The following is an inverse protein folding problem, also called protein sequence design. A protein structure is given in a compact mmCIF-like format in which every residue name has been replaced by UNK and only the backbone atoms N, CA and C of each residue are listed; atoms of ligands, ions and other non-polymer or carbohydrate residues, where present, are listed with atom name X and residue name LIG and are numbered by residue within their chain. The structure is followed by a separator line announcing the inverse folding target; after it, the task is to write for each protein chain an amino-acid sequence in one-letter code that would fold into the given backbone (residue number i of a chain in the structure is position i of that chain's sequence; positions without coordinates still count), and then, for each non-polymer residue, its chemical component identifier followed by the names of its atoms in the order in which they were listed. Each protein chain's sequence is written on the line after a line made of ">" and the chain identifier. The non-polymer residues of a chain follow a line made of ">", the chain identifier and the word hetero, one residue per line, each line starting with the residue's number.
data_IF_212226236996
#
_entry.id   IF_212226236996
#
_cell.length_a   1.000
_cell.length_b   1.000
_cell.length_c   1.000
_cell.angle_alpha   90.00
_cell.angle_beta   90.00
_cell.angle_gamma   90.00
#
_symmetry.space_group_name_H-M   'P 1'
#
loop_
_entity.id
_entity.type
_entity.pdbx_description
1 polymer ?
#
# COMPACT_ATOMS: atom_id res chain seq x y z
N UNK A 1 -17.86 2.10 12.80
CA UNK A 1 -17.22 3.60 13.83
C UNK A 1 -17.95 4.85 13.71
N UNK A 2 -17.66 5.36 14.47
CA UNK A 2 -18.99 6.59 15.12
C UNK A 2 -17.92 7.67 15.18
N UNK A 3 -18.04 8.79 14.60
CA UNK A 3 -17.73 9.92 14.74
C UNK A 3 -18.42 11.67 14.98
N UNK A 4 -18.32 11.66 16.39
CA UNK A 4 -18.68 13.33 16.82
C UNK A 4 -18.02 14.51 16.32
N UNK A 5 -18.58 15.62 15.48
CA UNK A 5 -18.27 16.65 14.88
C UNK A 5 -18.87 17.56 15.75
N UNK A 6 -17.78 18.29 16.55
CA UNK A 6 -18.10 19.26 17.69
C UNK A 6 -17.73 20.85 16.86
N UNK A 7 -17.81 22.00 17.25
CA UNK A 7 -16.74 23.14 17.58
C UNK A 7 -15.59 23.41 17.74
N UNK A 8 -14.54 23.48 17.40
CA UNK A 8 -13.54 23.86 17.92
C UNK A 8 -12.73 24.35 18.84
N UNK A 9 -13.52 24.89 19.61
CA UNK A 9 -13.28 25.04 21.27
C UNK A 9 -12.38 23.83 21.80
N UNK A 10 -11.20 23.96 22.61
CA UNK A 10 -10.26 23.17 23.24
C UNK A 10 -11.50 22.93 24.64
N UNK A 11 -12.38 23.44 25.20
CA UNK A 11 -13.30 23.25 26.38
C UNK A 11 -14.08 21.66 25.89
N UNK A 12 -15.00 22.52 24.36
CA UNK A 12 -16.01 21.55 23.86
C UNK A 12 -15.33 20.03 23.85
N UNK A 13 -14.13 19.84 22.97
CA UNK A 13 -13.47 18.81 22.85
C UNK A 13 -13.00 18.22 24.06
N UNK A 14 -12.78 18.66 25.17
CA UNK A 14 -12.33 18.01 26.63
C UNK A 14 -13.86 17.40 26.65
N UNK A 15 -14.40 18.23 27.24
CA UNK A 15 -15.31 17.59 27.59
C UNK A 15 -16.09 16.62 27.14
N UNK A 16 -16.45 16.66 25.97
CA UNK A 16 -17.20 15.43 25.03
C UNK A 16 -15.82 14.13 24.94
N UNK A 17 -14.74 14.26 25.06
CA UNK A 17 -13.65 13.40 25.45
C UNK A 17 -14.06 12.58 27.44
N UNK A 18 -13.94 13.67 27.59
CA UNK A 18 -14.31 13.08 29.24
C UNK A 18 -15.56 12.54 29.45
N UNK A 19 -17.13 12.91 28.63
CA UNK A 19 -17.81 11.95 28.41
C UNK A 19 -17.52 10.74 27.78
N UNK A 20 -16.91 10.83 26.84
CA UNK A 20 -16.24 9.27 25.71
C UNK A 20 -16.25 8.22 27.15
N UNK A 21 -15.49 9.02 27.85
CA UNK A 21 -14.03 8.25 28.66
C UNK A 21 -15.24 7.74 30.29
N UNK A 22 -16.45 8.34 30.46
CA UNK A 22 -16.81 8.28 31.28
C UNK A 22 -18.09 6.81 30.96
N UNK A 23 -18.39 7.13 29.77
CA UNK A 23 -19.01 5.68 29.16
C UNK A 23 -18.22 4.29 29.12
N UNK A 24 -16.93 4.59 28.84
CA UNK A 24 -16.51 2.88 29.09
C UNK A 24 -15.65 3.22 27.55
N UNK A 25 -14.97 4.42 27.20
CA UNK A 25 -14.30 4.64 26.01
C UNK A 25 -13.34 4.56 26.47
N UNK A 26 -12.10 4.33 26.03
CA UNK A 26 -10.87 4.81 26.07
C UNK A 26 -9.50 4.80 25.07
N UNK A 27 -8.82 5.89 25.54
CA UNK A 27 -8.40 6.44 24.40
C UNK A 27 -7.58 5.39 23.71
N UNK A 28 -6.89 6.37 22.60
CA UNK A 28 -6.11 5.37 21.15
C UNK A 28 -4.82 5.40 21.67
N UNK A 29 -4.40 4.11 21.42
CA UNK A 29 -2.98 4.00 21.38
C UNK A 29 -2.60 5.01 20.21
N UNK A 30 -1.06 5.90 19.41
CA UNK A 30 -0.82 6.06 18.53
C UNK A 30 -0.46 5.02 17.76
N UNK A 31 -1.24 5.83 16.42
CA UNK A 31 -1.50 4.63 15.27
C UNK A 31 -2.63 3.77 15.14
N UNK A 32 -3.49 3.52 16.74
CA UNK A 32 -4.19 2.54 16.65
C UNK A 32 -5.47 2.54 15.22
N UNK A 33 -5.90 3.75 15.05
CA UNK A 33 -6.62 3.68 14.42
C UNK A 33 -6.61 3.82 12.83
N UNK A 34 -5.05 3.82 12.42
CA UNK A 34 -4.33 3.02 10.84
C UNK A 34 -4.38 1.75 11.25
N UNK A 35 -3.42 1.26 12.32
CA UNK A 35 -3.18 -0.55 12.62
C UNK A 35 -5.15 -0.97 12.33
N UNK A 36 -5.60 -0.63 12.70
CA UNK A 36 -7.00 -1.36 12.87
C UNK A 36 -7.21 -1.12 11.35
N UNK A 37 -7.52 0.26 10.60
CA UNK A 37 -7.90 0.34 9.15
C UNK A 37 -7.28 -0.31 8.15
N UNK A 38 -5.88 -0.91 8.65
CA UNK A 38 -5.18 -2.04 8.35
C UNK A 38 -5.65 -3.36 8.12
N UNK A 39 -5.70 -4.14 9.36
CA UNK A 39 -6.47 -4.92 9.70
C UNK A 39 -7.86 -5.55 9.68
N UNK A 40 -8.42 -4.12 8.98
CA UNK A 40 -9.92 -4.60 8.46
C UNK A 40 -9.89 -4.21 6.84
N UNK A 41 -9.30 -4.14 6.33
CA UNK A 41 -8.93 -4.10 4.87
C UNK A 41 -9.66 -2.53 4.56
N UNK A 42 -9.26 -1.50 5.16
CA UNK A 42 -9.79 -0.51 5.02
C UNK A 42 -8.53 0.41 4.30
N UNK A 43 -7.13 0.54 4.63
CA UNK A 43 -5.80 0.82 4.49
C UNK A 43 -4.88 -0.61 3.85
N UNK A 44 -4.14 -0.35 2.62
CA UNK A 44 -3.15 -1.46 2.25
C UNK A 44 -2.04 -0.92 3.01
N UNK A 45 -0.94 -2.06 3.36
CA UNK A 45 0.41 -1.71 4.04
C UNK A 45 1.06 -0.34 3.30
N UNK A 46 0.86 -0.22 1.96
CA UNK A 46 1.64 0.47 1.45
C UNK A 46 1.24 2.43 1.80
N UNK A 47 0.06 2.73 2.26
CA UNK A 47 -1.10 3.47 2.43
C UNK A 47 -0.62 3.53 3.63
N UNK A 48 -0.33 2.61 4.61
CA UNK A 48 -0.27 2.63 6.10
C UNK A 48 1.43 3.42 6.21
N UNK A 49 2.18 2.52 5.52
CA UNK A 49 3.58 3.03 5.69
C UNK A 49 3.74 4.46 5.06
N UNK A 50 2.50 5.25 4.18
CA UNK A 50 2.64 6.35 3.38
C UNK A 50 1.84 7.43 4.87
N UNK A 51 1.37 6.99 5.25
CA UNK A 51 0.43 8.12 6.34
C UNK A 51 1.81 8.51 7.59
N UNK A 52 2.66 7.15 7.73
CA UNK A 52 3.76 7.40 9.01
C UNK A 52 5.04 8.11 8.19
N UNK A 53 5.32 7.98 7.14
CA UNK A 53 5.94 8.96 6.43
C UNK A 53 5.89 10.05 6.44
N UNK A 54 4.10 10.76 6.17
CA UNK A 54 3.81 12.06 5.86
C UNK A 54 4.02 12.74 7.65
N UNK A 55 3.76 11.88 8.42
CA UNK A 55 3.65 12.39 9.95
C UNK A 55 4.90 12.96 10.24
N UNK A 56 6.07 11.97 9.75
CA UNK A 56 7.61 12.29 9.86
C UNK A 56 8.46 12.56 8.82
N UNK A 57 7.38 13.45 8.16
CA UNK A 57 8.13 14.00 6.68
C UNK A 57 8.78 15.74 7.17
N UNK A 58 10.27 15.39 6.84
CA UNK A 58 11.01 16.65 7.43
C UNK A 58 11.12 17.88 6.50
N UNK A 59 10.33 17.50 5.07
CA UNK A 59 10.41 18.58 4.27
C UNK A 59 9.06 18.30 3.65
N UNK A 60 8.62 19.76 2.68
CA UNK A 60 7.44 19.84 2.21
C UNK A 60 7.34 18.81 0.90
N UNK A 61 8.38 18.72 0.36
CA UNK A 61 8.68 17.58 -1.14
C UNK A 61 8.29 15.88 -0.01
N UNK A 62 9.06 15.71 0.89
CA UNK A 62 8.75 14.08 1.33
C UNK A 62 7.50 14.39 1.91
N UNK A 63 6.58 15.34 2.80
CA UNK A 63 5.47 15.29 2.49
C UNK A 63 4.27 14.93 1.28
N UNK A 64 4.95 16.03 0.06
CA UNK A 64 4.03 15.32 -1.35
C UNK A 64 3.79 14.05 -1.58
N UNK A 65 5.30 12.96 -1.77
CA UNK A 65 5.20 12.30 -2.04
C UNK A 65 5.13 10.98 -1.33
N UNK A 66 4.87 11.27 0.46
CA UNK A 66 3.85 10.32 1.18
C UNK A 66 2.19 10.66 1.02
N UNK A 67 2.04 11.90 0.75
CA UNK A 67 0.46 12.23 0.42
C UNK A 67 0.62 11.43 -0.70
N UNK A 68 1.43 10.98 -1.87
CA UNK A 68 1.13 10.72 -3.25
C UNK A 68 0.65 9.46 -3.15
N UNK A 69 1.94 8.67 -2.37
CA UNK A 69 1.62 7.10 -1.85
C UNK A 69 0.72 6.61 -0.45
N UNK A 70 0.16 7.89 0.19
CA UNK A 70 -0.88 7.51 1.12
C UNK A 70 -2.82 7.54 0.16
N UNK A 71 -2.64 8.07 -0.98
CA UNK A 71 -3.73 8.18 -1.97
C UNK A 71 -3.49 7.17 -3.03
N UNK A 72 -2.49 5.68 -2.61
CA UNK A 72 -2.52 4.82 -3.49
C UNK A 72 -1.91 4.56 -4.69
N UNK A 73 -0.79 5.94 -4.95
CA UNK A 73 -0.14 5.79 -6.43
C UNK A 73 0.65 4.59 -6.11
N UNK A 74 1.68 4.32 -5.37
CA UNK A 74 2.54 3.29 -4.98
C UNK A 74 1.80 1.70 -5.06
N UNK A 75 0.76 1.85 -4.32
CA UNK A 75 0.07 0.15 -4.73
C UNK A 75 -0.99 0.02 -5.75
N UNK A 76 -0.98 1.16 -6.41
CA UNK A 76 -1.36 0.55 -7.89
C UNK A 76 -0.07 0.14 -8.93
N UNK A 77 1.35 0.55 -8.78
CA UNK A 77 1.98 0.36 -9.00
C UNK A 77 2.54 -1.06 -8.77
N UNK A 78 2.44 -1.27 -7.73
CA UNK A 78 2.57 -2.66 -7.19
C UNK A 78 1.84 -3.58 -7.44
N UNK A 79 0.42 -3.42 -7.41
CA UNK A 79 -0.71 -4.20 -7.81
C UNK A 79 -0.71 -4.66 -9.02
N UNK A 80 -0.50 -3.73 -9.87
CA UNK A 80 0.15 -4.15 -11.55
C UNK A 80 1.33 -4.81 -11.91
N UNK A 81 2.34 -4.87 -11.22
CA UNK A 81 3.40 -5.45 -11.05
C UNK A 81 3.03 -7.10 -10.72
N UNK A 82 2.52 -6.79 -9.79
CA UNK A 82 1.87 -8.55 -9.30
C UNK A 82 1.10 -9.13 -9.89
N UNK A 83 0.05 -8.54 -10.91
CA UNK A 83 -0.81 -9.42 -11.17
C UNK A 83 0.04 -9.89 -12.60
N UNK A 84 0.97 -8.83 -13.81
CA UNK A 84 2.35 -9.25 -14.38
C UNK A 84 3.01 -10.81 -14.24
N UNK A 85 3.23 -10.69 -12.40
CA UNK A 85 4.24 -11.74 -12.34
C UNK A 85 2.91 -13.03 -12.36
N UNK A 86 1.87 -12.66 -11.89
CA UNK A 86 1.07 -14.29 -11.99
C UNK A 86 0.52 -14.30 -13.34
N UNK A 87 0.62 -13.84 -14.08
CA UNK A 87 0.20 -13.68 -15.69
C UNK A 87 1.08 -14.67 -16.32
N UNK A 88 2.47 -14.37 -15.71
CA UNK A 88 3.63 -14.88 -15.87
C UNK A 88 3.87 -15.86 -15.71
N UNK A 89 3.44 -16.26 -14.25
CA UNK A 89 3.16 -17.90 -13.44
C UNK A 89 2.16 -18.60 -14.21
N UNK A 90 1.25 -18.31 -14.63
CA UNK A 90 0.17 -19.23 -15.28
C UNK A 90 0.40 -19.18 -16.58
N UNK A 91 1.02 -18.77 -17.29
CA UNK A 91 1.44 -18.88 -18.83
C UNK A 91 2.86 -20.01 -18.41
N UNK A 92 3.79 -19.96 -17.47
CA UNK A 92 4.54 -20.88 -17.46
C UNK A 92 4.05 -22.34 -17.15
N UNK A 93 3.23 -22.16 -16.14
CA UNK A 93 2.43 -23.57 -14.93
C UNK A 93 1.65 -24.06 -16.60
N UNK A 94 0.78 -23.61 -17.53
CA UNK A 94 -0.04 -24.01 -18.95
C UNK A 94 0.85 -24.53 -19.81
N UNK A 95 2.44 -24.44 -19.91
CA UNK A 95 3.32 -24.46 -20.85
C UNK A 95 4.29 -25.91 -20.31
N UNK A 96 4.27 -26.22 -18.86
CA UNK A 96 4.55 -27.34 -18.74
C UNK A 96 3.93 -28.45 -18.53
N UNK A 97 2.30 -28.18 -17.97
CA UNK A 97 1.38 -28.76 -18.07
C UNK A 97 0.91 -29.96 -19.38
N UNK A 98 1.14 -28.85 -20.29
CA UNK A 98 0.38 -28.99 -21.87
C UNK A 98 1.76 -29.34 -22.85
N UNK A 99 2.46 -29.95 -22.18
CA UNK A 99 3.50 -30.09 -23.01
C UNK A 99 3.41 -30.59 -24.92
N UNK A 100 2.25 -31.53 -25.24
CA UNK A 100 1.51 -31.94 -25.99
C UNK A 100 1.15 -31.20 -26.97
N UNK A 101 0.23 -30.09 -26.58
CA UNK A 101 -0.16 -28.86 -27.17
C UNK A 101 1.04 -28.17 -28.44
N UNK A 102 1.04 -28.19 -29.71
CA UNK A 102 1.89 -27.29 -30.84
C UNK A 102 2.54 -26.34 -30.79
N UNK A 103 2.13 -25.66 -29.37
CA UNK A 103 2.83 -24.52 -29.36
C UNK A 103 3.56 -24.67 -28.36
N UNK A 104 4.80 -24.41 -28.66
CA UNK A 104 6.10 -24.45 -28.02
C UNK A 104 6.43 -23.18 -27.37
N UNK A 105 5.55 -23.15 -25.90
CA UNK A 105 5.56 -21.83 -25.21
C UNK A 105 6.52 -21.42 -24.79
N UNK A 106 8.00 -22.24 -24.78
CA UNK A 106 9.55 -21.62 -23.93
C UNK A 106 10.21 -21.35 -25.62
N UNK A 107 10.24 -21.53 -26.97
CA UNK A 107 10.68 -21.52 -27.39
C UNK A 107 10.43 -19.81 -28.31
N UNK A 108 9.22 -18.97 -27.97
CA UNK A 108 9.14 -18.16 -28.59
C UNK A 108 9.81 -16.83 -27.81
N UNK A 109 10.26 -16.82 -27.12
CA UNK A 109 11.54 -16.06 -26.03
C UNK A 109 10.10 -15.05 -25.14
N UNK A 110 8.89 -15.26 -25.41
CA UNK A 110 8.14 -14.38 -24.52
C UNK A 110 8.40 -14.34 -23.15
N UNK A 111 8.61 -15.05 -22.90
CA UNK A 111 8.89 -15.49 -21.17
C UNK A 111 10.31 -15.13 -20.79
N UNK A 112 11.30 -14.77 -21.27
CA UNK A 112 12.26 -14.09 -21.58
C UNK A 112 11.98 -12.63 -21.16
N UNK A 113 10.89 -12.35 -22.64
CA UNK A 113 10.80 -10.86 -22.59
C UNK A 113 10.08 -10.33 -21.43
N UNK A 114 9.11 -10.98 -21.33
CA UNK A 114 8.38 -10.84 -20.27
C UNK A 114 9.14 -10.52 -18.81
N UNK A 115 9.81 -11.23 -18.79
CA UNK A 115 11.04 -11.28 -17.24
C UNK A 115 12.05 -10.04 -17.45
N UNK A 116 12.47 -10.12 -18.73
CA UNK A 116 13.04 -8.94 -18.32
C UNK A 116 11.77 -7.13 -18.14
N UNK A 117 11.11 -7.08 -18.67
CA UNK A 117 10.31 -5.93 -18.92
C UNK A 117 9.50 -5.81 -17.42
N UNK A 118 9.30 -7.16 -16.62
CA UNK A 118 9.20 -6.86 -15.07
C UNK A 118 10.12 -6.76 -14.23
N UNK A 119 11.47 -6.72 -14.32
CA UNK A 119 12.63 -6.80 -14.15
C UNK A 119 12.81 -5.24 -13.96
N UNK A 120 12.45 -4.60 -14.91
CA UNK A 120 13.01 -3.06 -15.40
C UNK A 120 11.85 -2.38 -14.64
N UNK A 121 10.33 -2.83 -14.76
CA UNK A 121 9.19 -2.14 -13.77
C UNK A 121 9.99 -2.34 -12.46
N UNK A 122 9.94 -3.51 -12.03
CA UNK A 122 10.74 -3.68 -10.80
C UNK A 122 11.59 -2.58 -10.15
N UNK A 123 12.66 -2.67 -10.72
CA UNK A 123 13.84 -1.34 -10.49
C UNK A 123 12.95 -0.10 -10.71
N UNK A 124 12.15 0.18 -11.30
CA UNK A 124 11.34 1.43 -11.54
C UNK A 124 10.56 2.11 -10.26
N UNK A 125 10.43 1.00 -10.00
CA UNK A 125 9.19 1.03 -8.65
C UNK A 125 10.54 1.34 -7.79
N UNK A 126 11.65 0.65 -6.88
CA UNK A 126 12.38 0.33 -6.03
C UNK A 126 13.21 2.07 -6.09
N UNK A 127 13.60 2.65 -7.32
CA UNK A 127 13.88 3.53 -7.87
C UNK A 127 13.19 5.17 -7.00
N UNK A 128 11.78 4.91 -7.15
CA UNK A 128 10.49 5.56 -6.71
C UNK A 128 10.82 5.89 -5.55
N UNK A 129 10.86 4.79 -4.82
CA UNK A 129 10.41 4.52 -3.10
C UNK A 129 11.82 5.57 -2.51
N UNK A 130 11.24 6.40 -1.94
CA UNK A 130 12.10 7.06 -1.02
C UNK A 130 12.87 6.19 0.14
N UNK A 131 14.49 5.98 0.03
CA UNK A 131 15.43 5.27 0.33
C UNK A 131 15.41 6.00 1.79
N UNK A 132 15.02 5.34 3.32
CA UNK A 132 15.03 6.11 4.35
C UNK A 132 16.62 5.55 4.41
N UNK A 133 17.58 6.97 4.78
CA UNK A 133 19.01 6.47 5.23
C UNK A 133 18.37 5.32 6.50
N UNK A 134 19.55 4.73 6.81
CA UNK A 134 19.58 4.25 8.19
C UNK A 134 20.24 4.84 8.68
#
# INVERSE_FOLDING_TARGET
>A
MVEFHCHGGVMVTNLLLEACLALGARLARPGEFSERAFLNNKMDLTQAEGLADLIDAPTQQAARQASASLQGAFSDAVNQLNQRVIDLRVYVEAAIDFPEEEVDFLSEGRVTTSLLELKEALSLIHISEPTRPY
#
